data_IF_582372970603
#
_entry.id   IF_582372970603
#
_cell.length_a   1.000
_cell.length_b   1.000
_cell.length_c   1.000
_cell.angle_alpha   90.00
_cell.angle_beta   90.00
_cell.angle_gamma   90.00
#
_symmetry.space_group_name_H-M   'P 1'
#
loop_
_entity.id
_entity.type
_entity.pdbx_description
1 polymer ?
#
# COMPACT_ATOMS: atom_id res chain seq x y z
N UNK A 1 5.33 -7.26 -30.01
CA UNK A 1 4.57 -6.17 -29.82
C UNK A 1 3.10 -6.21 -30.05
N UNK A 2 2.99 -8.12 -29.23
CA UNK A 2 1.16 -8.49 -29.05
C UNK A 2 1.00 -8.55 -27.44
N UNK A 3 1.34 -8.08 -27.14
CA UNK A 3 0.72 -7.45 -25.37
C UNK A 3 0.27 -6.44 -24.95
N UNK A 4 0.12 -5.31 -25.47
CA UNK A 4 -0.62 -4.09 -24.92
C UNK A 4 -1.46 -4.02 -24.34
N UNK A 5 -3.07 -4.52 -25.40
CA UNK A 5 -3.79 -4.93 -25.19
C UNK A 5 -4.31 -5.40 -23.91
N UNK A 6 -3.41 -6.97 -23.70
CA UNK A 6 -3.69 -7.48 -22.65
C UNK A 6 -3.27 -6.66 -21.06
N UNK A 7 -2.22 -5.98 -21.30
CA UNK A 7 -1.69 -5.11 -20.01
C UNK A 7 -3.06 -4.36 -19.95
N UNK A 8 -3.04 -3.69 -20.79
CA UNK A 8 -4.09 -2.47 -20.31
C UNK A 8 -5.69 -2.77 -20.02
N UNK A 9 -5.99 -4.28 -20.18
CA UNK A 9 -7.20 -5.46 -19.72
C UNK A 9 -6.69 -5.67 -18.55
N UNK A 10 -5.59 -5.95 -18.04
CA UNK A 10 -4.98 -6.36 -16.35
C UNK A 10 -4.88 -4.81 -15.68
N UNK A 11 -4.65 -3.91 -16.07
CA UNK A 11 -4.51 -2.56 -16.01
C UNK A 11 -5.86 -1.96 -15.67
N UNK A 12 -6.81 -2.17 -16.25
CA UNK A 12 -8.13 -1.63 -16.34
C UNK A 12 -9.02 -2.33 -14.64
N UNK A 13 -8.95 -3.58 -15.16
CA UNK A 13 -9.40 -4.93 -13.74
C UNK A 13 -8.87 -4.39 -12.66
N UNK A 14 -7.44 -4.14 -12.40
CA UNK A 14 -6.24 -3.50 -11.45
C UNK A 14 -6.68 -2.33 -10.70
N UNK A 15 -7.27 -1.41 -11.45
CA UNK A 15 -8.14 -0.05 -11.04
C UNK A 15 -9.61 -0.32 -10.97
N UNK A 16 -10.20 -0.90 -11.25
CA UNK A 16 -11.68 -1.40 -10.77
C UNK A 16 -11.51 -2.21 -9.14
N UNK A 17 -10.92 -3.08 -9.30
CA UNK A 17 -10.63 -3.74 -7.93
C UNK A 17 -10.00 -2.38 -7.13
N UNK A 18 -9.30 -1.57 -7.61
CA UNK A 18 -8.15 -0.40 -6.31
C UNK A 18 -9.52 0.22 -6.08
N UNK A 19 -10.34 0.52 -6.85
CA UNK A 19 -11.05 1.69 -6.85
C UNK A 19 -12.50 1.31 -5.97
N UNK A 20 -12.61 0.09 -5.86
CA UNK A 20 -13.77 -0.46 -5.11
C UNK A 20 -13.62 -0.81 -3.23
N UNK A 21 -12.09 -1.49 -3.27
CA UNK A 21 -11.63 -1.45 -1.98
C UNK A 21 -11.93 -0.85 -0.80
N UNK A 22 -11.53 0.46 -1.01
CA UNK A 22 -11.59 1.91 -0.61
C UNK A 22 -13.27 1.86 -0.01
N UNK A 23 -14.27 1.77 -0.65
CA UNK A 23 -15.85 1.57 -0.06
C UNK A 23 -15.65 0.40 0.14
N UNK A 24 -15.60 -0.56 -0.11
CA UNK A 24 -15.41 -2.31 0.49
C UNK A 24 -14.92 -2.15 2.44
N UNK A 25 -13.89 -1.50 2.36
CA UNK A 25 -13.10 -1.33 3.47
C UNK A 25 -14.30 -0.45 4.54
N UNK A 26 -14.14 0.69 4.19
CA UNK A 26 -15.34 1.48 4.84
C UNK A 26 -16.91 0.90 5.26
N UNK A 27 -17.38 0.22 4.63
CA UNK A 27 -18.83 -0.99 4.59
C UNK A 27 -18.28 -1.89 5.56
N UNK A 28 -17.42 -2.72 5.46
CA UNK A 28 -16.93 -3.30 6.38
C UNK A 28 -16.70 -3.19 7.59
N UNK A 29 -15.52 -2.18 8.32
CA UNK A 29 -15.18 -1.50 9.17
C UNK A 29 -16.21 -1.01 9.91
N UNK A 30 -17.44 -1.17 9.61
CA UNK A 30 -18.81 -0.79 10.23
C UNK A 30 -19.23 -1.82 10.95
N UNK A 31 -18.98 -3.26 10.98
CA UNK A 31 -19.15 -4.24 11.55
C UNK A 31 -17.57 -4.97 12.07
N UNK A 32 -17.00 -5.34 11.77
CA UNK A 32 -15.59 -5.80 11.83
C UNK A 32 -14.55 -4.65 11.95
N UNK A 33 -13.63 -4.98 13.40
CA UNK A 33 -12.57 -4.49 13.07
C UNK A 33 -11.05 -4.46 11.98
N UNK A 34 -10.75 -3.96 12.22
CA UNK A 34 -9.97 -3.75 11.13
C UNK A 34 -8.54 -4.84 10.49
N UNK A 35 -8.21 -5.21 12.12
CA UNK A 35 -7.42 -6.64 12.28
C UNK A 35 -8.06 -7.98 11.87
N UNK A 36 -9.36 -7.86 11.91
CA UNK A 36 -10.39 -8.85 11.70
C UNK A 36 -10.50 -9.16 10.27
N UNK A 37 -10.57 -8.09 9.76
CA UNK A 37 -11.01 -7.51 7.83
C UNK A 37 -9.18 -7.99 7.33
N UNK A 38 -8.49 -7.95 7.86
CA UNK A 38 -7.18 -7.87 7.47
C UNK A 38 -6.82 -9.44 7.35
N UNK A 39 -7.30 -10.51 8.89
CA UNK A 39 -7.11 -12.01 8.83
C UNK A 39 -7.68 -12.66 7.74
N UNK A 40 -9.28 -11.90 7.85
CA UNK A 40 -9.93 -12.85 6.73
C UNK A 40 -9.45 -12.42 5.14
N UNK A 41 -9.24 -11.64 4.69
CA UNK A 41 -8.96 -11.11 3.29
C UNK A 41 -7.12 -11.96 3.38
N UNK A 42 -6.40 -12.03 4.08
CA UNK A 42 -5.04 -12.66 4.00
C UNK A 42 -5.57 -14.63 4.01
N UNK A 43 -6.17 -14.83 4.93
CA UNK A 43 -6.97 -16.30 4.79
C UNK A 43 -7.49 -16.32 3.82
N UNK A 44 -8.60 -15.79 2.70
CA UNK A 44 -9.05 -15.94 1.62
C UNK A 44 -8.11 -15.69 0.47
N UNK A 45 -6.77 -14.66 0.73
CA UNK A 45 -6.02 -14.99 -0.76
C UNK A 45 -5.47 -16.11 -0.32
N UNK A 46 -4.73 -16.86 0.76
CA UNK A 46 -4.07 -17.98 1.17
C UNK A 46 -4.69 -19.19 0.31
N UNK A 47 -6.27 -19.38 0.70
CA UNK A 47 -6.91 -19.98 0.17
C UNK A 47 -7.01 -20.42 -1.37
N UNK A 48 -7.35 -19.22 -1.87
CA UNK A 48 -7.07 -18.44 -3.46
C UNK A 48 -5.96 -19.21 -4.30
N UNK A 49 -4.83 -18.87 -3.86
CA UNK A 49 -3.75 -19.05 -4.02
C UNK A 49 -3.17 -20.55 -4.22
N UNK A 50 -3.70 -20.98 -2.39
CA UNK A 50 -2.88 -22.68 -2.59
C UNK A 50 -4.28 -23.21 -3.67
N UNK A 51 -5.84 -23.02 -3.53
CA UNK A 51 -6.42 -24.18 -4.27
C UNK A 51 -5.38 -23.72 -5.97
N UNK A 52 -5.23 -22.23 -6.67
CA UNK A 52 -4.69 -22.67 -7.83
C UNK A 52 -3.00 -22.84 -8.03
N UNK A 53 -2.43 -23.35 -6.87
CA UNK A 53 -0.61 -23.70 -6.80
C UNK A 53 -1.21 -25.67 -6.69
N UNK A 54 -2.58 -25.97 -6.20
CA UNK A 54 -2.59 -27.39 -6.08
C UNK A 54 -3.31 -27.82 -7.82
N UNK A 55 -4.17 -27.14 -8.08
CA UNK A 55 -4.71 -27.47 -9.22
C UNK A 55 -3.70 -27.28 -10.31
N UNK A 56 -2.82 -26.60 -10.38
CA UNK A 56 -1.50 -26.14 -11.19
C UNK A 56 -0.47 -27.65 -10.91
N UNK A 57 -0.56 -28.23 -9.97
CA UNK A 57 0.57 -29.36 -9.53
C UNK A 57 1.60 -29.04 -9.24
N UNK A 58 1.78 -26.99 -8.84
CA UNK A 58 3.18 -26.71 -8.71
C UNK A 58 3.41 -26.23 -7.23
N UNK A 59 2.46 -26.75 -6.12
CA UNK A 59 2.27 -26.69 -4.45
C UNK A 59 3.79 -27.39 -3.94
N UNK A 60 4.35 -28.42 -4.77
CA UNK A 60 5.71 -29.11 -4.26
C UNK A 60 6.88 -28.36 -4.46
N UNK A 61 7.03 -27.60 -5.57
CA UNK A 61 7.47 -26.48 -6.23
C UNK A 61 7.79 -25.20 -4.74
N UNK A 62 6.87 -25.11 -4.26
CA UNK A 62 7.03 -23.93 -3.10
C UNK A 62 7.70 -24.54 -2.48
N UNK A 63 7.68 -25.66 -1.74
CA UNK A 63 8.22 -26.05 -0.56
C UNK A 63 9.94 -26.96 -0.41
N UNK A 64 9.82 -26.89 -1.95
CA UNK A 64 11.22 -26.89 -2.32
C UNK A 64 12.46 -26.08 -2.46
N UNK A 65 12.00 -25.02 -2.52
CA UNK A 65 12.89 -23.56 -2.17
C UNK A 65 13.39 -23.38 -1.07
N UNK A 66 15.12 -23.04 -0.83
CA UNK A 66 15.58 -22.93 0.01
C UNK A 66 15.23 -22.10 1.36
N UNK A 67 15.47 -22.71 2.50
CA UNK A 67 14.90 -21.70 3.77
C UNK A 67 14.93 -20.40 3.50
N UNK A 68 15.85 -20.31 3.41
CA UNK A 68 16.23 -18.54 3.15
C UNK A 68 15.20 -17.69 2.33
N UNK A 69 14.97 -18.33 1.07
CA UNK A 69 14.16 -17.98 0.11
C UNK A 69 12.33 -17.97 0.92
N UNK A 70 12.25 -18.77 1.71
CA UNK A 70 11.09 -19.42 2.48
C UNK A 70 10.75 -18.47 3.66
N UNK A 71 12.38 -18.13 4.77
CA UNK A 71 12.48 -16.51 5.47
C UNK A 71 11.94 -15.67 4.94
N UNK A 72 12.79 -15.23 3.76
CA UNK A 72 12.45 -13.75 3.10
C UNK A 72 10.38 -13.61 2.59
N UNK A 73 10.05 -14.80 2.24
CA UNK A 73 8.61 -14.69 1.98
C UNK A 73 7.62 -14.64 3.21
N UNK A 74 8.33 -15.07 4.47
CA UNK A 74 7.61 -14.70 5.46
C UNK A 74 7.94 -13.54 5.85
N UNK A 75 9.05 -12.96 6.06
CA UNK A 75 9.08 -11.46 6.39
C UNK A 75 8.46 -10.59 5.54
N UNK A 76 8.55 -10.48 4.65
CA UNK A 76 7.94 -10.05 3.59
C UNK A 76 6.07 -9.73 3.96
N UNK A 77 5.84 -11.02 4.17
CA UNK A 77 4.29 -10.77 4.74
C UNK A 77 4.10 -10.51 5.66
N UNK A 78 4.78 -10.30 6.75
CA UNK A 78 5.34 -9.52 8.14
C UNK A 78 5.38 -8.06 8.07
N UNK A 79 6.30 -8.00 7.00
CA UNK A 79 6.02 -6.12 6.64
C UNK A 79 5.05 -5.53 5.88
N UNK A 80 4.48 -6.27 4.88
CA UNK A 80 3.31 -5.92 4.52
C UNK A 80 2.83 -7.41 3.80
N UNK A 81 1.67 -7.30 4.78
CA UNK A 81 0.73 -6.07 5.04
C UNK A 81 0.19 -5.94 6.66
N UNK A 82 0.89 -7.27 7.53
CA UNK A 82 0.98 -6.75 9.06
C UNK A 82 0.98 -5.74 9.69
N UNK A 83 2.70 -5.59 9.16
CA UNK A 83 3.56 -4.01 10.39
C UNK A 83 3.15 -3.02 9.57
N UNK A 84 2.87 -2.60 8.20
CA UNK A 84 2.22 -1.60 7.64
C UNK A 84 1.29 -0.95 7.82
N UNK A 85 0.14 -1.99 8.43
CA UNK A 85 -1.13 -1.66 8.59
C UNK A 85 -1.18 -1.62 10.23
N UNK A 86 -0.46 -2.21 10.98
CA UNK A 86 -0.35 -2.12 12.53
C UNK A 86 0.20 -0.24 12.42
N UNK A 87 0.87 -0.25 12.10
CA UNK A 87 1.38 1.70 12.22
C UNK A 87 0.66 2.27 11.54
N UNK A 88 0.25 1.98 10.67
CA UNK A 88 -0.88 3.03 10.07
C UNK A 88 -2.34 2.97 10.26
N UNK A 89 -2.51 1.87 11.38
CA UNK A 89 -3.63 2.06 12.14
C UNK A 89 -3.23 3.27 13.73
N UNK A 90 -2.25 2.67 13.99
CA UNK A 90 -1.33 3.51 15.66
C UNK A 90 -1.11 4.99 15.11
N UNK A 91 -0.90 5.52 13.91
CA UNK A 91 -1.39 6.98 13.47
C UNK A 91 -2.63 7.20 13.29
N UNK A 92 -3.77 6.50 12.69
CA UNK A 92 -4.87 6.93 12.70
C UNK A 92 -5.20 7.28 14.21
N UNK A 93 -4.43 6.83 15.64
CA UNK A 93 -5.21 6.68 16.98
C UNK A 93 -4.56 8.05 17.49
N UNK A 94 -3.37 8.34 16.67
CA UNK A 94 -2.23 9.52 16.80
C UNK A 94 -2.79 10.62 16.43
N UNK A 95 -3.14 11.00 15.18
CA UNK A 95 -3.35 11.79 14.59
C UNK A 95 -4.52 11.91 13.97
N UNK A 96 -5.28 12.79 13.61
CA UNK A 96 -6.43 13.36 12.94
C UNK A 96 -6.05 12.32 11.80
N UNK A 97 -7.69 11.71 11.20
CA UNK A 97 -7.73 10.88 10.02
C UNK A 97 -7.33 11.99 9.04
N UNK A 98 -7.45 12.91 8.57
CA UNK A 98 -7.03 13.66 7.47
C UNK A 98 -5.61 13.51 7.47
N UNK A 99 -4.87 13.78 8.57
CA UNK A 99 -3.13 14.01 8.95
C UNK A 99 -2.87 12.58 8.30
N UNK A 100 -3.50 11.79 8.79
CA UNK A 100 -2.92 9.94 8.55
C UNK A 100 -3.26 9.91 7.15
N UNK A 101 -4.43 10.19 6.58
CA UNK A 101 -4.61 9.89 5.09
C UNK A 101 -3.62 10.29 4.26
N UNK A 102 -3.33 12.00 4.45
CA UNK A 102 -2.66 12.57 3.40
C UNK A 102 -0.49 11.98 3.60
N UNK A 103 -0.92 11.85 5.00
CA UNK A 103 1.13 10.91 4.85
C UNK A 103 0.92 9.54 4.35
N UNK A 104 -0.65 8.69 4.07
CA UNK A 104 -0.30 7.98 3.17
C UNK A 104 -0.27 7.80 1.94
N UNK A 105 -0.66 8.63 1.09
CA UNK A 105 -1.07 9.30 0.29
C UNK A 105 0.29 9.54 -0.29
N UNK A 106 1.45 10.05 0.11
CA UNK A 106 2.98 10.09 0.20
C UNK A 106 3.74 8.60 -0.32
N UNK A 107 2.71 7.73 -0.69
CA UNK A 107 3.49 6.34 -0.80
C UNK A 107 3.85 6.10 -2.60
N UNK A 108 3.11 7.22 -3.19
CA UNK A 108 3.51 7.29 -4.65
C UNK A 108 4.86 8.43 -4.54
N UNK A 109 5.05 9.12 -4.13
CA UNK A 109 6.26 9.60 -3.55
C UNK A 109 7.69 8.97 -3.87
N UNK A 110 7.27 8.33 -2.35
CA UNK A 110 8.20 7.28 -1.82
C UNK A 110 8.59 6.11 -3.11
N UNK A 111 7.34 6.04 -4.28
CA UNK A 111 7.93 4.89 -5.18
C UNK A 111 8.55 5.20 -5.83
N UNK A 112 8.38 6.70 -6.55
CA UNK A 112 9.07 7.20 -7.37
C UNK A 112 11.00 7.86 -7.30
N UNK A 113 10.58 8.42 -5.52
CA UNK A 113 12.43 8.61 -5.56
C UNK A 113 12.69 7.58 -4.88
N UNK A 114 12.02 5.49 -4.41
CA UNK A 114 13.17 4.55 -4.25
C UNK A 114 13.57 3.82 -5.72
N UNK A 115 12.48 3.82 -6.79
CA UNK A 115 12.76 3.44 -8.07
C UNK A 115 14.09 4.70 -8.79
N UNK A 116 14.31 5.69 -8.38
CA UNK A 116 15.66 6.00 -8.83
C UNK A 116 16.69 5.05 -8.39
N UNK A 117 17.10 4.95 -7.47
CA UNK A 117 18.67 4.05 -6.56
C UNK A 117 18.01 2.46 -6.87
N UNK A 118 16.88 1.89 -6.68
CA UNK A 118 16.58 0.73 -7.14
C UNK A 118 16.20 0.28 -8.34
N UNK A 119 15.89 0.77 -9.18
CA UNK A 119 15.69 0.06 -10.40
C UNK A 119 16.44 0.74 -11.66
N UNK A 120 17.51 2.07 -10.97
CA UNK A 120 18.43 2.93 -11.94
C UNK A 120 17.82 3.61 -13.24
N UNK A 121 16.33 3.85 -12.77
CA UNK A 121 15.24 4.60 -13.94
C UNK A 121 15.76 5.92 -14.29
N UNK A 122 16.38 6.49 -15.22
CA UNK A 122 16.71 7.95 -15.51
C UNK A 122 15.22 8.65 -15.34
N UNK A 123 14.96 9.12 -14.09
CA UNK A 123 13.75 9.96 -14.11
C UNK A 123 13.93 11.78 -14.35
N UNK A 124 13.20 11.84 -15.37
CA UNK A 124 12.80 13.27 -16.18
C UNK A 124 12.68 13.76 -15.36
N UNK A 125 13.31 15.44 -15.24
CA UNK A 125 13.09 16.50 -14.52
C UNK A 125 11.73 16.87 -13.94
N UNK A 126 10.29 16.50 -15.03
CA UNK A 126 9.15 17.17 -15.47
C UNK A 126 8.96 15.83 -14.47
N UNK A 127 9.19 14.53 -14.45
CA UNK A 127 8.28 13.61 -12.95
C UNK A 127 8.89 14.30 -11.75
N UNK A 128 10.20 14.81 -11.70
CA UNK A 128 10.00 15.22 -10.26
C UNK A 128 9.11 16.40 -10.30
N UNK A 129 9.34 17.49 -11.04
CA UNK A 129 8.26 19.15 -11.35
C UNK A 129 7.02 17.98 -10.90
N UNK A 130 6.15 16.72 -11.53
CA UNK A 130 5.01 16.42 -11.62
C UNK A 130 4.50 15.99 -10.01
N UNK A 131 5.74 15.03 -9.68
CA UNK A 131 5.58 15.26 -8.17
C UNK A 131 5.66 15.65 -6.98
N UNK A 132 6.05 16.93 -6.73
CA UNK A 132 5.93 18.06 -6.06
C UNK A 132 4.76 18.67 -6.72
N UNK A 133 3.89 18.82 -7.41
CA UNK A 133 2.56 19.34 -7.86
C UNK A 133 1.81 18.49 -7.36
N UNK A 134 1.84 17.22 -7.66
CA UNK A 134 1.10 15.83 -6.86
C UNK A 134 0.53 16.21 -5.48
N UNK A 135 2.03 16.15 -4.86
CA UNK A 135 2.41 16.66 -3.18
C UNK A 135 1.25 17.68 -2.65
N UNK A 136 1.43 19.03 -3.68
CA UNK A 136 0.42 20.12 -3.30
C UNK A 136 -0.79 20.20 -3.46
N UNK A 137 -1.40 19.65 -4.26
CA UNK A 137 -3.00 19.05 -4.52
C UNK A 137 -3.39 18.03 -3.27
N UNK A 138 -2.38 16.88 -2.84
CA UNK A 138 -2.61 16.26 -1.77
C UNK A 138 -2.46 17.01 -0.63
N UNK A 139 -1.78 17.96 -0.26
CA UNK A 139 -1.86 19.00 0.94
C UNK A 139 -3.08 19.86 0.98
N UNK A 140 -3.37 20.33 -0.05
CA UNK A 140 -4.65 21.06 -0.17
C UNK A 140 -6.06 20.49 -0.24
N UNK A 141 -6.27 19.00 -0.45
CA UNK A 141 -7.31 18.19 -0.08
C UNK A 141 -7.38 18.27 0.91
N UNK A 142 -6.11 17.04 1.89
CA UNK A 142 -5.96 17.27 3.07
C UNK A 142 -6.30 18.32 3.88
N UNK A 143 -5.82 19.25 3.86
CA UNK A 143 -6.15 20.29 4.68
C UNK A 143 -7.98 21.06 4.61
N UNK A 144 -8.58 20.34 3.79
CA UNK A 144 -9.65 20.49 3.19
C UNK A 144 -10.13 23.04 2.27
N UNK A 145 -8.61 23.20 2.31
CA UNK A 145 -8.41 24.03 1.85
C UNK A 145 -7.89 25.21 2.80
N UNK A 146 -7.87 24.33 4.29
CA UNK A 146 -7.18 25.31 5.74
C UNK A 146 -5.72 25.09 6.14
N UNK A 147 -4.94 25.42 4.96
CA UNK A 147 -3.23 24.81 5.11
C UNK A 147 -3.11 25.14 6.32
N UNK A 148 -3.23 26.61 7.33
CA UNK A 148 -2.49 27.30 8.15
C UNK A 148 -3.15 26.37 9.61
N UNK A 149 -4.11 25.90 9.66
CA UNK A 149 -4.92 25.08 10.74
C UNK A 149 -3.90 23.37 11.04
N UNK A 150 -2.77 22.96 10.28
CA UNK A 150 -2.08 22.33 10.86
C UNK A 150 -1.16 22.74 12.18
N UNK A 151 -1.74 22.11 13.51
CA UNK A 151 -1.20 21.68 14.65
C UNK A 151 -1.12 20.43 14.63
N UNK A 152 0.43 20.22 13.86
CA UNK A 152 1.14 18.85 14.38
C UNK A 152 0.92 18.58 15.46
N UNK A 153 -0.27 17.61 16.04
CA UNK A 153 -0.89 17.53 17.34
C UNK A 153 -0.02 16.21 18.21
N UNK A 154 0.87 15.41 17.00
CA UNK A 154 1.67 14.44 17.83
C UNK A 154 3.34 14.14 16.45
N UNK A 155 4.07 14.67 17.01
CA UNK A 155 5.42 14.43 16.34
C UNK A 155 5.37 13.03 15.96
N UNK A 156 5.45 11.69 17.29
CA UNK A 156 5.81 10.48 17.06
C UNK A 156 4.56 9.95 16.19
N UNK A 157 3.30 10.30 15.77
CA UNK A 157 2.44 10.03 14.80
C UNK A 157 2.81 10.10 13.67
N UNK A 158 3.44 11.44 13.35
CA UNK A 158 3.96 12.04 12.04
C UNK A 158 5.29 11.05 11.88
N UNK A 159 6.09 11.03 12.25
CA UNK A 159 7.10 9.71 12.16
C UNK A 159 6.82 8.39 11.43
N UNK A 160 5.62 8.05 12.36
CA UNK A 160 4.87 6.60 12.02
C UNK A 160 4.63 6.47 10.78
N UNK A 161 3.44 7.86 10.50
CA UNK A 161 2.77 8.11 9.38
C UNK A 161 3.73 8.06 7.73
N UNK A 162 5.08 8.59 8.12
CA UNK A 162 6.31 8.92 7.20
C UNK A 162 6.91 7.69 6.95
N UNK A 163 6.72 6.30 7.79
CA UNK A 163 7.67 5.39 7.93
C UNK A 163 6.92 4.58 6.84
N UNK A 164 5.44 4.54 7.39
CA UNK A 164 4.55 3.52 7.27
C UNK A 164 4.69 3.44 4.93
N UNK A 165 5.10 4.46 4.58
CA UNK A 165 4.92 4.21 2.93
C UNK A 165 6.57 3.50 2.58
N UNK A 166 7.15 3.48 3.24
CA UNK A 166 8.59 3.41 3.10
C UNK A 166 8.65 0.97 3.33
N UNK A 167 7.61 0.65 4.00
CA UNK A 167 7.52 -0.33 4.29
C UNK A 167 6.63 -1.41 3.15
#
# INVERSE_FOLDING_TARGET
MKNQNKAYLYAALAILAWSTIATAFKITLRHINFVELLLYASLTSTLLFSIYLFINKRLRKVFERPRKELLRLVFNGILNPFVYYLLLLRAYELLPAQEAGTLNYFWPVVLVLLSIPMLGQKISWLSIVSVFVSFMGIIIISTHGKPWLMQFSNPFGVILALTCPFI
#
